data_IF_917655489942
#
_entry.id   IF_917655489942
#
_cell.length_a   1.000
_cell.length_b   1.000
_cell.length_c   1.000
_cell.angle_alpha   90.00
_cell.angle_beta   90.00
_cell.angle_gamma   90.00
#
_symmetry.space_group_name_H-M   'P 1'
#
loop_
_entity.id
_entity.type
_entity.pdbx_description
1 polymer ?
#
# COMPACT_ATOMS: atom_id res chain seq x y z
N UNK A 1 6.02 8.41 -28.88
CA UNK A 1 4.81 8.49 -28.36
C UNK A 1 5.10 8.28 -26.88
N UNK A 2 5.28 9.49 -26.29
CA UNK A 2 5.09 9.62 -24.26
C UNK A 2 3.69 9.40 -24.08
N UNK A 3 3.47 8.27 -23.49
CA UNK A 3 2.33 8.10 -22.85
C UNK A 3 2.21 8.31 -21.64
N UNK A 4 1.18 9.49 -21.64
CA UNK A 4 0.32 10.34 -20.46
C UNK A 4 -0.37 9.27 -19.83
N UNK A 5 -0.50 8.69 -18.81
CA UNK A 5 -1.65 8.14 -18.34
C UNK A 5 -2.74 9.20 -18.00
N UNK A 6 -4.09 8.97 -18.37
CA UNK A 6 -5.44 9.52 -18.21
C UNK A 6 -4.86 10.40 -16.64
N UNK A 7 -5.77 11.77 -16.59
CA UNK A 7 -5.90 12.16 -15.28
C UNK A 7 -6.17 10.99 -14.23
N UNK A 8 -5.74 10.87 -13.03
CA UNK A 8 -5.37 9.71 -12.33
C UNK A 8 -6.67 8.87 -12.19
N UNK A 9 -6.37 7.47 -12.57
CA UNK A 9 -7.34 5.91 -12.13
C UNK A 9 -7.29 6.14 -10.72
N UNK A 10 -6.48 7.15 -9.82
CA UNK A 10 -6.61 7.18 -8.22
C UNK A 10 -7.30 8.40 -8.26
N UNK A 11 -7.25 9.59 -8.41
CA UNK A 11 -8.61 10.74 -8.06
C UNK A 11 -10.18 10.09 -7.70
N UNK A 12 -10.35 9.04 -8.63
CA UNK A 12 -11.73 8.53 -8.41
C UNK A 12 -11.69 7.33 -7.19
N UNK A 13 -10.38 6.74 -6.67
CA UNK A 13 -10.82 6.21 -5.81
C UNK A 13 -10.89 6.79 -4.46
N UNK A 14 -11.42 8.69 -4.48
CA UNK A 14 -11.60 9.57 -3.21
C UNK A 14 -13.10 8.99 -2.99
N UNK A 15 -14.14 8.58 -4.22
CA UNK A 15 -15.37 8.05 -4.51
C UNK A 15 -15.76 7.15 -4.11
N UNK A 16 -15.97 6.56 -3.11
CA UNK A 16 -16.72 5.03 -1.88
C UNK A 16 -17.62 4.26 -2.57
N UNK A 17 -18.53 5.09 -3.63
CA UNK A 17 -19.18 3.35 -4.16
C UNK A 17 -18.35 3.87 -5.76
N UNK A 18 -17.80 4.52 -6.41
CA UNK A 18 -16.71 3.93 -7.37
C UNK A 18 -15.50 2.95 -7.06
N UNK A 19 -15.01 3.26 -5.95
CA UNK A 19 -14.20 2.13 -5.21
C UNK A 19 -14.38 0.97 -5.06
N UNK A 20 -15.54 0.78 -4.30
CA UNK A 20 -16.17 -0.41 -3.88
C UNK A 20 -16.84 -1.53 -5.27
N UNK A 21 -17.61 -0.21 -5.76
CA UNK A 21 -17.91 -1.00 -7.25
C UNK A 21 -16.62 -1.89 -8.36
N UNK A 22 -15.90 -0.59 -8.38
CA UNK A 22 -14.19 -1.29 -9.70
C UNK A 22 -14.10 -2.15 -8.73
N UNK A 23 -13.60 -1.97 -7.52
CA UNK A 23 -12.80 -3.77 -7.13
C UNK A 23 -13.71 -4.50 -7.01
N UNK A 24 -14.95 -4.65 -7.01
CA UNK A 24 -15.92 -5.48 -6.67
C UNK A 24 -16.31 -6.63 -8.21
N UNK A 25 -16.26 -5.87 -9.14
CA UNK A 25 -15.55 -6.18 -10.30
C UNK A 25 -14.62 -6.49 -10.86
N UNK A 26 -13.62 -6.22 -10.32
CA UNK A 26 -12.12 -6.74 -10.54
C UNK A 26 -12.10 -7.93 -9.68
N UNK A 27 -12.36 -8.19 -9.03
CA UNK A 27 -11.97 -9.53 -8.22
C UNK A 27 -12.90 -10.71 -8.65
N UNK A 28 -14.40 -10.07 -8.74
CA UNK A 28 -15.09 -11.34 -9.41
C UNK A 28 -14.45 -11.60 -10.51
N UNK A 29 -14.08 -10.25 -11.98
CA UNK A 29 -13.18 -11.30 -13.18
C UNK A 29 -11.88 -11.62 -12.65
N UNK A 30 -11.20 -11.15 -11.28
CA UNK A 30 -9.85 -12.14 -11.59
C UNK A 30 -10.37 -13.78 -10.73
N UNK A 31 -11.19 -13.66 -10.06
CA UNK A 31 -11.75 -15.21 -9.42
C UNK A 31 -11.94 -16.01 -10.64
N UNK A 32 -13.40 -15.24 -11.42
CA UNK A 32 -13.78 -16.06 -12.33
C UNK A 32 -12.83 -16.06 -13.37
N UNK A 33 -11.69 -15.79 -13.81
CA UNK A 33 -10.50 -15.68 -14.52
C UNK A 33 -9.66 -17.18 -13.92
N UNK A 34 -9.02 -17.11 -13.25
CA UNK A 34 -8.48 -17.96 -11.95
C UNK A 34 -8.99 -19.23 -12.32
N UNK A 35 -10.47 -19.23 -12.06
CA UNK A 35 -11.37 -20.43 -12.00
C UNK A 35 -11.53 -20.71 -13.81
N UNK A 36 -11.74 -20.64 -14.50
CA UNK A 36 -11.85 -20.95 -15.86
C UNK A 36 -10.53 -21.10 -16.03
N UNK A 37 -9.27 -20.75 -15.83
CA UNK A 37 -8.12 -21.22 -16.22
C UNK A 37 -7.58 -22.44 -15.39
N UNK A 38 -7.72 -22.79 -14.61
CA UNK A 38 -7.95 -23.70 -13.80
C UNK A 38 -8.92 -25.12 -14.30
N UNK A 39 -10.04 -24.44 -14.48
CA UNK A 39 -10.71 -25.99 -15.03
C UNK A 39 -10.52 -26.45 -16.46
N UNK A 40 -10.11 -25.12 -17.33
CA UNK A 40 -9.24 -25.38 -18.73
C UNK A 40 -8.20 -26.40 -18.49
N UNK A 41 -7.51 -26.14 -17.82
CA UNK A 41 -6.08 -26.50 -17.72
C UNK A 41 -6.25 -28.12 -16.97
N UNK A 42 -7.43 -27.83 -16.06
CA UNK A 42 -7.57 -29.51 -15.23
C UNK A 42 -8.29 -30.41 -16.35
N UNK A 43 -8.34 -29.82 -17.74
CA UNK A 43 -9.15 -30.68 -18.75
C UNK A 43 -10.67 -30.57 -18.65
N UNK A 44 -11.38 -30.03 -17.98
CA UNK A 44 -12.92 -29.81 -17.18
C UNK A 44 -13.60 -29.06 -18.44
N UNK A 45 -13.30 -28.78 -19.48
CA UNK A 45 -13.77 -27.93 -20.53
C UNK A 45 -13.39 -28.71 -22.07
N UNK A 46 -14.56 -29.06 -22.47
CA UNK A 46 -14.75 -29.55 -23.62
C UNK A 46 -13.93 -28.90 -25.01
N UNK A 47 -13.59 -27.98 -24.33
CA UNK A 47 -12.53 -26.47 -25.27
C UNK A 47 -11.80 -27.01 -26.65
N UNK A 48 -11.34 -27.17 -27.45
CA UNK A 48 -10.08 -27.38 -28.33
C UNK A 48 -9.03 -26.69 -27.55
N UNK A 49 -7.76 -26.79 -27.33
CA UNK A 49 -6.74 -26.65 -26.64
C UNK A 49 -6.33 -24.85 -27.29
N UNK A 50 -6.18 -25.02 -28.97
CA UNK A 50 -5.70 -24.07 -29.40
C UNK A 50 -6.92 -22.56 -28.80
N UNK A 51 -8.34 -22.95 -29.11
CA UNK A 51 -9.55 -22.34 -28.60
C UNK A 51 -9.47 -21.59 -27.47
N UNK A 52 -9.38 -22.50 -26.26
CA UNK A 52 -9.58 -22.12 -25.03
C UNK A 52 -7.94 -21.44 -24.37
N UNK A 53 -7.10 -21.51 -24.99
CA UNK A 53 -5.90 -20.63 -24.96
C UNK A 53 -5.91 -19.14 -25.80
N UNK A 54 -6.47 -19.11 -26.56
CA UNK A 54 -6.91 -17.64 -26.98
C UNK A 54 -7.88 -17.13 -26.56
N UNK A 55 -8.97 -17.61 -26.11
CA UNK A 55 -10.10 -17.61 -25.07
C UNK A 55 -9.37 -16.53 -23.65
N UNK A 56 -8.98 -17.60 -23.21
CA UNK A 56 -8.42 -17.54 -22.28
C UNK A 56 -7.18 -15.93 -22.12
N UNK A 57 -6.08 -16.23 -22.64
CA UNK A 57 -5.44 -15.23 -22.99
C UNK A 57 -6.27 -13.51 -23.40
N UNK A 58 -7.06 -13.83 -24.22
CA UNK A 58 -7.69 -12.80 -24.91
C UNK A 58 -8.69 -12.05 -23.05
N UNK A 59 -8.76 -12.56 -22.43
CA UNK A 59 -10.18 -12.39 -21.67
C UNK A 59 -8.71 -11.57 -20.01
N UNK A 60 -7.77 -12.33 -19.90
CA UNK A 60 -6.62 -11.94 -19.18
C UNK A 60 -6.16 -10.64 -19.54
N UNK A 61 -6.02 -10.56 -21.09
CA UNK A 61 -5.47 -9.12 -21.60
C UNK A 61 -6.75 -7.60 -21.67
N UNK A 62 -7.56 -8.17 -21.95
CA UNK A 62 -8.96 -7.41 -21.21
C UNK A 62 -8.36 -7.00 -19.90
N UNK A 63 -8.55 -7.74 -19.10
CA UNK A 63 -8.85 -7.33 -17.65
C UNK A 63 -7.66 -6.54 -16.89
N UNK A 64 -6.22 -6.80 -17.42
CA UNK A 64 -5.19 -6.41 -17.43
C UNK A 64 -4.91 -5.20 -17.99
N UNK A 65 -5.40 -5.03 -19.56
CA UNK A 65 -5.29 -3.51 -19.83
C UNK A 65 -6.59 -2.67 -19.31
N UNK A 66 -7.33 -2.67 -18.53
CA UNK A 66 -8.55 -1.78 -18.06
C UNK A 66 -7.83 -1.16 -16.51
N UNK A 67 -6.61 -2.43 -16.24
CA UNK A 67 -6.13 -1.61 -15.14
C UNK A 67 -4.70 -1.18 -15.30
N UNK A 68 -3.83 -1.23 -15.87
CA UNK A 68 -2.92 -1.35 -16.79
C UNK A 68 -2.38 0.10 -16.13
N UNK A 69 -2.89 1.27 -16.44
CA UNK A 69 -2.49 2.40 -15.70
C UNK A 69 -2.41 2.23 -14.23
N UNK A 70 -3.56 2.14 -13.83
CA UNK A 70 -3.35 2.08 -12.41
C UNK A 70 -2.01 1.13 -11.77
N UNK A 71 -1.91 -0.07 -12.50
CA UNK A 71 -1.03 -1.12 -12.26
C UNK A 71 0.56 -0.42 -12.32
N UNK A 72 0.55 0.24 -13.55
CA UNK A 72 1.84 1.48 -13.44
C UNK A 72 2.13 2.40 -12.57
N UNK A 73 0.92 2.93 -12.24
CA UNK A 73 1.05 4.30 -10.85
C UNK A 73 1.75 3.68 -10.22
N UNK A 74 1.31 2.32 -9.70
CA UNK A 74 1.44 1.61 -8.01
C UNK A 74 2.31 0.57 -8.51
N UNK A 75 3.20 1.04 -9.62
CA UNK A 75 4.63 0.19 -9.34
C UNK A 75 6.02 -0.02 -8.09
N UNK A 76 5.56 0.61 -7.42
CA UNK A 76 6.22 0.28 -6.10
C UNK A 76 5.81 -0.22 -5.18
N UNK A 77 4.35 -1.18 -5.69
CA UNK A 77 3.85 -1.99 -4.46
C UNK A 77 3.90 -3.40 -5.05
N UNK A 78 4.48 -4.13 -4.54
CA UNK A 78 5.05 -6.02 -5.41
C UNK A 78 3.65 -6.54 -5.35
N UNK A 79 2.07 -6.54 -5.15
CA UNK A 79 1.12 -6.61 -5.45
C UNK A 79 0.77 -6.64 -7.00
N UNK A 80 1.17 -5.20 -7.00
CA UNK A 80 0.63 -4.61 -8.75
C UNK A 80 1.97 -5.06 -9.78
N UNK A 81 3.19 -5.17 -9.48
CA UNK A 81 4.10 -5.90 -10.04
C UNK A 81 3.60 -7.66 -10.22
N UNK A 82 3.47 -8.14 -9.71
CA UNK A 82 2.87 -9.80 -9.59
C UNK A 82 1.38 -9.57 -10.81
N UNK A 83 0.88 -8.91 -10.64
CA UNK A 83 -0.46 -8.28 -11.20
C UNK A 83 -0.24 -8.34 -12.50
N UNK A 84 0.43 -7.24 -12.86
CA UNK A 84 0.52 -7.38 -14.14
C UNK A 84 1.89 -8.26 -15.00
N UNK A 85 2.95 -8.81 -13.99
CA UNK A 85 3.79 -9.94 -14.76
C UNK A 85 3.29 -11.29 -15.25
N UNK A 86 2.32 -11.56 -14.42
CA UNK A 86 1.73 -12.79 -14.15
C UNK A 86 1.06 -13.41 -15.85
N UNK A 87 0.10 -12.55 -15.81
CA UNK A 87 -0.59 -12.03 -16.82
C UNK A 87 -0.14 -12.54 -18.41
N UNK A 88 1.12 -10.98 -18.30
CA UNK A 88 1.95 -11.06 -19.18
C UNK A 88 2.21 -12.00 -19.76
N UNK A 89 3.18 -12.93 -18.86
CA UNK A 89 3.67 -14.38 -18.77
C UNK A 89 2.87 -15.72 -19.21
N UNK A 90 1.74 -15.53 -18.54
CA UNK A 90 0.56 -16.54 -18.94
C UNK A 90 0.16 -16.19 -20.63
N UNK A 91 -0.14 -14.99 -20.98
CA UNK A 91 -0.97 -15.60 -22.54
C UNK A 91 -0.13 -15.15 -23.19
N UNK A 92 1.50 -14.65 -23.21
CA UNK A 92 2.13 -15.37 -23.93
C UNK A 92 2.34 -16.62 -24.12
N UNK A 93 2.70 -17.31 -23.10
CA UNK A 93 2.65 -18.75 -22.78
C UNK A 93 1.31 -19.80 -23.80
N UNK A 94 0.43 -19.08 -23.54
CA UNK A 94 -0.83 -19.34 -23.79
C UNK A 94 -1.36 -19.32 -25.30
N UNK A 95 -0.73 -18.07 -25.71
CA UNK A 95 -0.19 -17.90 -27.33
C UNK A 95 0.38 -18.86 -28.18
N UNK A 96 1.93 -19.18 -27.53
CA UNK A 96 2.60 -20.10 -28.39
C UNK A 96 2.29 -21.24 -28.18
N UNK A 97 1.10 -21.89 -27.21
CA UNK A 97 0.26 -23.15 -27.40
C UNK A 97 -0.96 -23.19 -28.38
N UNK A 98 -1.00 -22.09 -28.04
CA UNK A 98 -2.53 -21.58 -29.18
C UNK A 98 -1.88 -21.79 -30.73
N UNK A 99 -0.85 -21.33 -30.92
CA UNK A 99 0.42 -21.41 -32.35
C UNK A 99 1.01 -22.73 -32.77
N UNK A 100 1.68 -23.35 -31.84
CA UNK A 100 1.48 -25.36 -31.93
C UNK A 100 0.65 -25.95 -31.96
N UNK A 101 -0.75 -25.60 -31.85
CA UNK A 101 -2.09 -26.91 -31.34
C UNK A 101 -2.37 -26.83 -32.67
N UNK A 102 -3.14 -28.08 -33.20
CA UNK A 102 -3.93 -28.05 -34.42
C UNK A 102 -5.15 -27.13 -33.57
N UNK A 103 -5.39 -25.77 -34.82
CA UNK A 103 -6.54 -25.36 -34.47
C UNK A 103 -7.55 -25.96 -35.37
N UNK A 104 -8.82 -26.05 -35.77
CA UNK A 104 -9.89 -26.66 -36.49
C UNK A 104 -10.19 -25.13 -37.68
N UNK A 105 -9.65 -23.65 -37.41
CA UNK A 105 -9.93 -22.46 -37.97
C UNK A 105 -8.37 -21.93 -38.08
N UNK A 106 -8.08 -21.56 -39.09
CA UNK A 106 -6.66 -20.54 -39.24
C UNK A 106 -6.64 -19.38 -38.35
N UNK A 107 -8.33 -18.75 -38.24
CA UNK A 107 -8.60 -17.14 -37.65
C UNK A 107 -7.55 -17.76 -36.05
N UNK A 108 -7.80 -19.04 -35.42
CA UNK A 108 -7.53 -18.74 -34.43
C UNK A 108 -5.79 -18.55 -33.92
N UNK A 109 -4.85 -18.66 -34.84
CA UNK A 109 -3.44 -18.47 -34.65
C UNK A 109 -3.37 -17.07 -35.32
N UNK A 110 -4.66 -16.30 -36.22
CA UNK A 110 -4.25 -14.92 -36.63
C UNK A 110 -4.43 -14.06 -34.87
N UNK A 111 -5.73 -14.25 -34.24
CA UNK A 111 -6.09 -14.06 -33.02
C UNK A 111 -4.86 -14.25 -31.85
N UNK A 112 -4.46 -15.22 -31.89
CA UNK A 112 -3.53 -15.91 -31.19
C UNK A 112 -1.22 -14.54 -31.28
N UNK A 113 -1.67 -14.46 -32.60
CA UNK A 113 -0.44 -13.56 -32.97
C UNK A 113 -0.81 -12.16 -32.60
N UNK A 114 -2.29 -11.73 -32.98
CA UNK A 114 -2.80 -10.72 -32.48
C UNK A 114 -2.38 -10.31 -30.63
N UNK A 115 -2.82 -10.96 -29.74
CA UNK A 115 -3.26 -11.30 -28.47
C UNK A 115 -1.37 -11.25 -28.07
N UNK A 116 -0.73 -12.28 -28.88
CA UNK A 116 0.95 -11.45 -28.17
C UNK A 116 1.12 -10.52 -28.62
N UNK A 117 1.23 -9.98 -29.66
CA UNK A 117 1.53 -8.51 -29.94
C UNK A 117 1.34 -7.56 -28.96
N UNK A 118 -0.17 -7.76 -28.35
CA UNK A 118 -0.54 -6.91 -27.61
C UNK A 118 0.14 -6.84 -26.05
N UNK A 119 0.35 -8.16 -25.77
CA UNK A 119 1.41 -8.65 -24.76
C UNK A 119 2.42 -8.00 -24.65
N UNK A 120 3.26 -7.93 -25.88
CA UNK A 120 4.46 -7.42 -25.84
C UNK A 120 4.43 -6.03 -25.83
N UNK A 121 3.07 -5.41 -25.97
CA UNK A 121 2.91 -4.08 -25.98
C UNK A 121 2.77 -3.45 -24.27
N UNK A 122 2.26 -4.19 -23.74
CA UNK A 122 1.90 -4.06 -21.94
C UNK A 122 3.32 -4.32 -21.36
N UNK A 123 4.30 -5.54 -21.63
CA UNK A 123 5.58 -5.83 -21.57
C UNK A 123 6.62 -4.41 -21.92
N UNK A 124 6.60 -4.23 -22.97
CA UNK A 124 6.73 -2.71 -23.20
C UNK A 124 6.74 -1.31 -22.24
N UNK A 125 5.41 -1.40 -21.90
CA UNK A 125 4.90 -0.26 -20.93
C UNK A 125 5.81 -0.01 -19.59
N UNK A 126 5.42 -1.27 -19.32
CA UNK A 126 6.03 -1.79 -17.73
C UNK A 126 7.93 -1.70 -17.61
N UNK A 127 8.40 -2.04 -18.86
CA UNK A 127 9.59 -1.84 -18.94
C UNK A 127 9.93 -0.40 -18.89
N UNK A 128 9.46 0.67 -19.80
CA UNK A 128 9.58 1.84 -20.11
C UNK A 128 9.28 2.88 -18.44
N UNK A 129 7.78 1.98 -17.48
CA UNK A 129 7.44 2.47 -16.49
C UNK A 129 8.61 1.98 -15.22
N UNK A 130 9.17 1.48 -15.65
CA UNK A 130 10.43 0.75 -14.72
C UNK A 130 11.81 1.64 -14.38
N UNK A 131 11.80 2.61 -15.62
CA UNK A 131 13.28 3.10 -15.68
C UNK A 131 12.68 4.46 -15.01
N UNK A 132 11.69 4.73 -14.72
CA UNK A 132 10.87 5.86 -13.60
C UNK A 132 11.27 5.86 -12.01
N UNK A 133 11.79 4.68 -12.10
CA UNK A 133 12.32 4.34 -10.39
C UNK A 133 13.58 3.68 -9.97
N UNK A 134 14.25 3.89 -8.63
CA UNK A 134 15.06 3.24 -8.18
C UNK A 134 15.05 2.78 -7.47
N UNK A 135 15.86 1.42 -7.06
CA UNK A 135 15.67 0.82 -6.10
C UNK A 135 15.92 1.31 -4.55
N UNK A 136 15.27 1.25 -3.90
CA UNK A 136 15.74 2.17 -2.24
C UNK A 136 15.55 1.40 -1.14
N UNK A 137 16.22 0.72 -0.34
CA UNK A 137 15.82 -0.85 0.66
C UNK A 137 15.24 -1.70 -0.44
N UNK A 138 14.19 -2.46 0.22
CA UNK A 138 13.66 -3.65 -0.25
C UNK A 138 12.89 -3.76 -1.50
N UNK A 139 12.38 -2.37 -1.62
CA UNK A 139 11.76 -2.14 -3.12
C UNK A 139 11.72 -0.95 -4.16
N UNK A 140 11.20 -0.74 -5.19
CA UNK A 140 11.29 0.82 -6.23
C UNK A 140 11.17 1.97 -4.87
N UNK A 141 11.12 2.88 -5.31
CA UNK A 141 10.83 4.20 -5.09
C UNK A 141 11.00 5.19 -6.56
N UNK A 142 10.20 6.51 -6.74
CA UNK A 142 10.65 7.17 -7.53
C UNK A 142 12.20 7.68 -8.12
N UNK A 143 12.01 8.07 -8.96
CA UNK A 143 13.45 8.91 -9.34
C UNK A 143 13.37 10.41 -8.14
N UNK A 144 14.76 10.86 -8.06
CA UNK A 144 14.61 12.20 -7.43
C UNK A 144 13.93 11.88 -5.63
N UNK A 145 13.20 10.64 -5.10
CA UNK A 145 13.26 10.57 -3.74
C UNK A 145 14.26 11.04 -3.15
N UNK A 146 13.93 12.19 -2.46
CA UNK A 146 15.30 12.53 -0.66
C UNK A 146 14.85 11.05 -0.28
N UNK A 147 15.86 10.47 0.02
CA UNK A 147 15.78 9.46 1.69
C UNK A 147 16.27 10.52 2.41
N UNK A 148 15.96 9.96 3.87
CA UNK A 148 16.37 10.74 5.13
C UNK A 148 16.51 11.85 4.64
N UNK A 149 15.02 13.00 4.11
CA UNK A 149 15.10 14.00 4.55
C UNK A 149 14.88 14.91 6.34
N UNK A 150 16.34 15.52 6.34
CA UNK A 150 16.45 16.18 7.56
C UNK A 150 14.93 17.00 8.38
N UNK A 151 14.95 16.79 9.65
CA UNK A 151 13.55 17.12 10.07
C UNK A 151 13.24 18.69 10.16
N UNK A 152 13.40 19.78 9.75
CA UNK A 152 13.42 20.75 9.07
C UNK A 152 12.59 21.13 8.00
N UNK A 153 13.02 19.91 7.07
CA UNK A 153 12.16 20.13 6.07
C UNK A 153 10.63 19.63 6.13
N UNK A 154 10.35 18.62 7.40
CA UNK A 154 9.01 17.86 7.62
C UNK A 154 8.31 19.07 8.25
N UNK A 155 6.89 18.71 7.93
CA UNK A 155 5.98 19.55 8.67
C UNK A 155 5.39 18.77 9.15
N UNK A 156 4.11 19.21 10.39
CA UNK A 156 3.20 18.67 10.88
C UNK A 156 1.84 18.56 9.72
N UNK A 157 1.73 17.31 9.44
CA UNK A 157 0.44 16.74 8.64
C UNK A 157 1.48 15.59 7.88
N UNK A 158 2.59 15.88 7.64
CA UNK A 158 3.94 14.84 6.53
C UNK A 158 3.21 13.52 6.94
N UNK A 159 3.89 12.95 5.78
CA UNK A 159 3.46 10.93 5.94
C UNK A 159 4.82 10.63 5.92
N UNK A 160 5.47 10.01 7.09
CA UNK A 160 7.02 9.53 6.84
C UNK A 160 6.76 7.83 6.87
N UNK A 161 7.50 7.66 5.54
CA UNK A 161 7.18 6.15 4.96
C UNK A 161 8.78 5.49 5.60
N UNK A 162 8.55 4.44 6.29
CA UNK A 162 10.19 4.09 6.85
C UNK A 162 10.34 2.49 6.24
N UNK A 163 11.61 2.42 6.29
CA UNK A 163 11.82 0.74 5.77
C UNK A 163 12.33 -0.39 7.13
N UNK A 164 11.09 -1.00 7.36
CA UNK A 164 10.74 -2.09 8.58
C UNK A 164 11.52 -3.37 8.01
N UNK A 165 11.55 -4.37 8.83
CA UNK A 165 11.60 -5.78 8.73
C UNK A 165 10.26 -6.18 7.91
N UNK A 166 9.24 -5.55 7.89
CA UNK A 166 8.45 -6.07 7.19
C UNK A 166 8.58 -5.59 5.61
N UNK A 167 9.00 -4.59 5.59
CA UNK A 167 9.22 -4.10 3.95
C UNK A 167 10.40 -5.17 3.48
N UNK A 168 11.40 -5.72 4.57
CA UNK A 168 12.34 -6.91 3.80
C UNK A 168 11.77 -8.04 3.40
N UNK A 169 10.66 -8.36 4.35
CA UNK A 169 9.82 -9.74 4.19
C UNK A 169 9.30 -9.61 2.94
N UNK A 170 8.65 -8.49 2.72
CA UNK A 170 7.35 -8.19 1.48
C UNK A 170 8.24 -7.77 0.17
N UNK A 171 9.38 -7.76 0.59
CA UNK A 171 10.49 -6.83 -0.80
C UNK A 171 9.50 -5.44 -1.66
N UNK A 172 8.98 -4.91 -0.52
CA UNK A 172 9.03 -3.27 -0.11
C UNK A 172 9.60 -2.63 0.23
N UNK A 173 9.49 -1.18 -0.70
CA UNK A 173 10.27 0.09 -0.78
C UNK A 173 10.38 0.45 1.04
N UNK A 174 9.01 0.19 1.66
CA UNK A 174 8.57 0.78 3.16
C UNK A 174 7.26 0.17 3.64
N UNK A 175 7.24 -0.30 4.81
CA UNK A 175 6.69 -1.00 5.56
C UNK A 175 5.96 -0.66 6.91
N UNK A 176 6.89 0.60 6.92
CA UNK A 176 5.66 1.33 7.95
C UNK A 176 5.76 2.68 8.05
N UNK A 177 4.64 3.59 8.28
CA UNK A 177 4.12 4.81 8.93
C UNK A 177 4.03 5.34 9.64
N UNK A 178 4.34 6.65 9.74
CA UNK A 178 4.27 7.99 10.51
C UNK A 178 3.90 8.27 10.39
N UNK A 179 3.09 9.22 11.19
CA UNK A 179 2.65 11.29 10.93
C UNK A 179 3.67 12.60 12.01
N UNK A 180 4.05 12.84 11.11
CA UNK A 180 4.58 14.20 12.05
C UNK A 180 3.53 15.14 12.40
N UNK A 181 3.82 15.24 13.66
CA UNK A 181 2.45 16.72 14.29
C UNK A 181 3.99 17.58 14.95
N UNK A 182 2.91 18.74 15.31
CA UNK A 182 3.86 19.58 16.12
C UNK A 182 2.97 19.50 17.16
N UNK A 183 4.21 19.83 18.42
CA UNK A 183 3.44 20.14 19.75
C UNK A 183 3.56 21.52 20.25
N UNK A 184 2.16 21.70 21.10
CA UNK A 184 2.37 23.14 21.30
C UNK A 184 3.95 24.08 21.79
N UNK A 185 4.82 23.30 22.08
CA UNK A 185 6.25 23.68 23.08
C UNK A 185 7.34 23.84 21.94
N UNK A 186 6.79 23.77 20.25
CA UNK A 186 7.28 23.97 19.10
C UNK A 186 7.79 22.85 18.46
N UNK A 187 7.92 21.42 19.50
CA UNK A 187 8.63 20.64 19.30
C UNK A 187 7.80 19.23 17.95
N UNK A 188 8.89 18.48 16.93
CA UNK A 188 8.30 17.84 16.26
C UNK A 188 7.63 16.58 16.87
N UNK A 189 6.65 15.84 16.31
CA UNK A 189 6.99 14.35 17.15
C UNK A 189 6.23 13.61 15.88
N UNK A 190 6.38 11.89 16.48
CA UNK A 190 6.08 11.00 15.44
C UNK A 190 5.07 10.49 15.70
N UNK A 191 3.23 10.66 15.26
CA UNK A 191 2.53 9.85 15.78
C UNK A 191 2.19 8.27 15.02
N UNK A 192 2.22 7.27 16.01
CA UNK A 192 2.66 6.42 15.00
C UNK A 192 1.64 5.06 15.88
N UNK A 193 1.58 3.65 15.43
CA UNK A 193 1.22 2.33 16.20
C UNK A 193 2.42 1.36 15.75
N UNK A 194 2.64 0.94 17.17
CA UNK A 194 3.60 -0.39 16.70
C UNK A 194 3.09 -1.82 17.62
N UNK A 195 3.83 -2.66 17.02
CA UNK A 195 2.71 -4.08 17.41
C UNK A 195 3.31 -4.47 18.56
N UNK A 196 4.67 -4.21 19.25
CA UNK A 196 4.42 -4.09 20.97
C UNK A 196 3.69 -2.99 21.66
N UNK A 197 3.96 -1.47 21.38
CA UNK A 197 3.04 -0.54 22.15
C UNK A 197 1.97 0.00 21.52
N UNK A 198 0.71 -0.10 20.53
CA UNK A 198 -0.17 0.70 20.00
C UNK A 198 0.24 1.45 19.79
N UNK A 199 -0.89 2.28 19.78
CA UNK A 199 -0.81 3.96 18.91
C UNK A 199 0.25 4.71 20.39
N UNK A 200 1.15 5.40 20.00
CA UNK A 200 2.28 6.23 20.54
C UNK A 200 2.74 7.43 20.31
N UNK A 201 3.14 8.16 20.64
CA UNK A 201 4.59 9.63 20.28
C UNK A 201 5.52 9.16 21.08
N UNK A 202 6.55 9.74 19.73
CA UNK A 202 8.11 9.73 19.64
C UNK A 202 8.45 10.82 19.26
N UNK A 203 9.84 11.55 20.09
CA UNK A 203 10.58 12.32 19.18
C UNK A 203 10.82 12.00 17.48
N UNK A 204 10.84 13.12 17.14
CA UNK A 204 11.24 13.44 15.63
C UNK A 204 12.59 12.81 15.29
N UNK A 205 13.50 13.21 16.19
CA UNK A 205 14.94 13.10 16.33
C UNK A 205 15.37 11.15 16.22
N UNK A 206 14.21 10.54 16.78
CA UNK A 206 14.55 8.93 16.82
C UNK A 206 14.89 8.50 15.37
N UNK A 207 13.72 9.01 14.09
CA UNK A 207 14.05 8.86 12.80
C UNK A 207 14.89 9.61 12.42
N UNK A 208 15.12 10.99 11.95
CA UNK A 208 15.88 12.04 11.55
C UNK A 208 17.20 11.72 12.37
N UNK A 209 17.42 11.69 13.87
CA UNK A 209 19.23 11.79 14.35
C UNK A 209 19.86 10.44 13.66
N UNK A 210 21.22 10.99 14.30
CA UNK A 210 22.27 10.17 13.45
C UNK A 210 22.31 8.84 14.41
N UNK A 211 21.22 8.22 14.95
CA UNK A 211 21.59 7.05 15.96
C UNK A 211 20.71 6.42 14.70
N UNK A 212 19.77 6.78 13.82
CA UNK A 212 18.96 6.19 12.53
C UNK A 212 19.62 5.00 11.94
N UNK A 213 19.47 4.23 11.67
CA UNK A 213 19.99 3.37 11.10
C UNK A 213 19.75 2.61 9.26
N UNK A 214 18.34 3.04 9.60
CA UNK A 214 17.21 3.07 8.21
C UNK A 214 16.83 3.98 7.30
N UNK A 215 16.32 3.30 6.44
CA UNK A 215 15.91 4.20 4.81
C UNK A 215 14.42 4.78 5.52
N UNK A 216 14.16 5.98 5.24
CA UNK A 216 13.01 6.71 5.13
C UNK A 216 12.85 7.87 3.80
N UNK A 217 11.41 7.96 3.51
CA UNK A 217 10.97 9.11 2.41
C UNK A 217 9.88 9.55 3.05
N UNK A 218 9.68 10.94 2.99
CA UNK A 218 8.67 11.35 3.60
C UNK A 218 7.86 12.36 2.17
N UNK A 219 6.28 12.26 3.06
CA UNK A 219 5.14 12.56 1.67
C UNK A 219 4.73 14.09 2.48
N UNK A 220 4.79 15.30 1.73
CA UNK A 220 4.33 16.75 1.93
C UNK A 220 2.31 16.58 2.03
N UNK A 221 1.87 16.83 2.37
CA UNK A 221 0.66 16.77 2.25
C UNK A 221 0.46 18.40 0.83
N UNK A 222 -0.19 18.33 -0.27
CA UNK A 222 -0.26 19.08 -1.32
C UNK A 222 -1.02 20.73 -0.33
N UNK A 223 -1.94 20.28 0.26
CA UNK A 223 -2.76 21.42 0.94
C UNK A 223 -1.73 21.43 2.59
N UNK A 224 -1.28 22.07 3.13
CA UNK A 224 -0.55 21.81 4.19
C UNK A 224 -1.51 22.94 5.48
N UNK A 225 -1.24 21.87 6.63
CA UNK A 225 -2.22 22.56 7.55
C UNK A 225 -2.33 23.93 7.98
N UNK A 226 -2.73 24.95 8.32
CA UNK A 226 -3.07 25.70 9.08
C UNK A 226 -2.76 25.64 10.89
N UNK A 227 -1.49 26.88 11.19
CA UNK A 227 -1.08 26.45 12.70
C UNK A 227 -2.30 26.03 13.53
N UNK A 228 -3.70 26.61 13.80
CA UNK A 228 -4.29 25.98 14.04
C UNK A 228 -5.13 24.27 13.91
N UNK A 229 -4.85 23.98 12.47
CA UNK A 229 -5.37 22.79 12.17
C UNK A 229 -4.50 21.56 12.87
N UNK A 230 -3.10 22.05 12.42
CA UNK A 230 -1.86 21.34 13.06
C UNK A 230 -1.80 21.02 14.96
N UNK A 231 -2.34 22.30 15.67
CA UNK A 231 -2.93 21.79 16.71
C UNK A 231 -4.21 21.17 17.07
N UNK A 232 -5.32 21.49 16.39
CA UNK A 232 -6.05 20.22 16.76
C UNK A 232 -5.57 19.22 16.15
N UNK A 233 -4.93 18.56 15.09
CA UNK A 233 -4.61 17.16 14.72
C UNK A 233 -3.76 16.54 15.79
N UNK A 234 -3.33 17.39 16.38
CA UNK A 234 -2.44 16.93 17.89
C UNK A 234 -3.13 16.57 18.86
N UNK A 235 -4.06 17.37 19.31
CA UNK A 235 -5.28 16.94 20.31
C UNK A 235 -5.82 15.64 19.77
N UNK A 236 -6.44 15.92 18.64
CA UNK A 236 -7.11 14.62 18.40
C UNK A 236 -5.99 13.12 17.97
N UNK A 237 -4.50 13.64 18.06
CA UNK A 237 -3.59 12.35 18.17
C UNK A 237 -3.56 11.86 19.75
N UNK A 238 -3.73 12.88 20.63
CA UNK A 238 -3.47 13.09 22.04
C UNK A 238 -4.60 12.01 22.05
N UNK A 239 -5.77 11.96 21.88
CA UNK A 239 -7.13 11.67 22.28
C UNK A 239 -7.42 10.07 21.75
N UNK A 240 -6.92 10.15 20.45
CA UNK A 240 -6.45 8.35 19.88
C UNK A 240 -5.54 7.99 20.60
N UNK A 241 -4.20 8.30 21.25
CA UNK A 241 -3.15 7.18 21.71
C UNK A 241 -4.26 7.12 23.35
N UNK A 242 -5.14 7.96 24.01
CA UNK A 242 -5.56 7.43 25.12
C UNK A 242 -6.56 6.87 25.21
N UNK A 243 -7.08 6.27 24.17
CA UNK A 243 -8.30 5.39 23.46
C UNK A 243 -8.01 4.14 23.17
N UNK A 244 -6.43 4.37 22.08
CA UNK A 244 -5.94 2.79 22.18
C UNK A 244 -5.46 2.29 23.70
N UNK A 245 -5.17 3.03 24.68
CA UNK A 245 -4.39 2.45 25.47
C UNK A 245 -5.85 1.78 26.52
N UNK A 246 -6.91 3.05 26.75
CA UNK A 246 -8.11 2.03 27.45
C UNK A 246 -8.80 1.24 26.82
N UNK A 247 -8.73 1.12 25.62
CA UNK A 247 -9.31 -0.70 24.64
C UNK A 247 -8.26 -1.66 25.18
N UNK A 248 -6.70 -1.30 25.00
CA UNK A 248 -5.64 -2.21 25.66
C UNK A 248 -5.98 -2.96 26.75
N UNK A 249 -6.33 -2.20 27.46
CA UNK A 249 -6.74 -2.18 29.10
C UNK A 249 -7.82 -3.41 29.11
N UNK A 250 -8.71 -2.70 28.69
CA UNK A 250 -10.07 -3.60 28.54
C UNK A 250 -10.11 -4.62 28.14
N UNK A 251 -9.38 -4.63 27.12
CA UNK A 251 -9.23 -6.23 26.45
C UNK A 251 -8.07 -7.26 26.95
N UNK A 252 -7.38 -7.35 27.72
CA UNK A 252 -6.83 -7.62 28.67
C UNK A 252 -7.09 -7.86 30.14
N UNK A 253 -8.19 -7.12 30.13
CA UNK A 253 -9.22 -7.65 31.86
C UNK A 253 -9.81 -9.33 30.79
N UNK A 254 -10.41 -8.71 29.37
CA UNK A 254 -10.98 -9.84 29.16
C UNK A 254 -10.18 -10.77 28.59
N UNK A 255 -9.17 -10.81 28.26
CA UNK A 255 -8.26 -12.14 27.82
C UNK A 255 -7.93 -12.39 29.03
N UNK A 256 -7.61 -11.72 30.21
CA UNK A 256 -7.23 -12.38 31.38
C UNK A 256 -8.27 -13.21 32.13
N UNK A 257 -9.39 -12.69 32.08
CA UNK A 257 -11.13 -13.52 32.14
C UNK A 257 -11.33 -14.72 31.53
N UNK A 258 -11.04 -15.00 30.35
CA UNK A 258 -11.33 -16.21 29.53
C UNK A 258 -9.95 -17.04 30.01
N UNK A 259 -8.91 -16.69 29.79
CA UNK A 259 -8.12 -17.89 30.37
C UNK A 259 -7.88 -18.32 31.93
N UNK A 260 -8.65 -17.15 32.90
CA UNK A 260 -8.61 -17.59 34.26
C UNK A 260 -9.46 -18.99 34.95
N UNK A 261 -10.98 -19.31 33.55
CA UNK A 261 -11.32 -20.22 33.45
C UNK A 261 -11.21 -21.22 32.97
N UNK A 262 -10.11 -21.84 31.76
CA UNK A 262 -9.21 -22.55 31.69
C UNK A 262 -8.57 -23.56 32.70
N UNK A 263 -8.98 -24.79 32.85
CA UNK A 263 -8.23 -25.88 33.88
C UNK A 263 -6.77 -25.89 33.68
N UNK A 264 -5.92 -25.24 33.61
CA UNK A 264 -4.81 -25.15 33.89
C UNK A 264 -3.58 -24.78 34.09
N UNK A 265 -2.49 -25.54 34.90
CA UNK A 265 -1.56 -24.40 35.82
C UNK A 265 -1.60 -23.14 35.41
N UNK A 266 -0.98 -22.13 37.17
CA UNK A 266 -0.95 -21.02 36.80
C UNK A 266 -0.12 -20.29 35.65
N UNK A 267 1.34 -21.35 35.57
CA UNK A 267 2.75 -21.45 35.02
C UNK A 267 2.20 -21.41 33.32
N UNK A 268 1.14 -21.68 32.46
CA UNK A 268 0.62 -22.06 31.50
C UNK A 268 -0.14 -21.15 31.21
N UNK A 269 -1.29 -20.40 32.10
CA UNK A 269 -2.16 -19.08 31.97
C UNK A 269 -1.18 -17.98 32.14
N UNK A 270 0.03 -18.06 32.90
CA UNK A 270 1.12 -16.52 32.65
C UNK A 270 1.44 -16.56 31.27
N UNK A 271 1.73 -17.20 30.37
CA UNK A 271 2.09 -17.52 29.33
C UNK A 271 1.24 -17.44 28.46
N UNK A 272 0.26 -18.12 28.50
CA UNK A 272 -0.88 -17.48 27.92
C UNK A 272 -1.73 -16.18 27.19
N UNK A 273 -1.53 -15.27 28.50
CA UNK A 273 -1.84 -13.58 29.12
C UNK A 273 -0.50 -12.82 28.21
N UNK A 274 0.77 -13.89 28.38
CA UNK A 274 1.65 -12.86 27.69
C UNK A 274 1.57 -12.88 26.24
N UNK A 275 0.91 -14.27 25.76
CA UNK A 275 0.86 -14.42 24.33
C UNK A 275 -0.16 -13.22 23.77
N UNK A 276 -1.34 -13.27 24.83
CA UNK A 276 -2.43 -12.82 24.07
C UNK A 276 -2.63 -11.35 24.73
N UNK A 277 -1.44 -10.66 24.70
CA UNK A 277 -1.65 -9.34 25.74
C UNK A 277 -1.95 -8.49 24.80
N UNK A 278 -2.85 -7.66 24.46
CA UNK A 278 -3.18 -6.77 23.56
C UNK A 278 -2.77 -5.44 23.76
N UNK A 279 -1.51 -5.06 22.43
CA UNK A 279 -1.02 -3.75 22.84
C UNK A 279 -1.81 -2.42 22.45
N UNK A 280 -2.81 -2.86 22.26
CA UNK A 280 -3.72 -1.72 20.66
C UNK A 280 -3.17 -2.10 19.44
N UNK A 281 -2.27 -2.69 19.23
CA UNK A 281 -2.36 -3.08 17.58
C UNK A 281 -3.07 -3.46 16.82
N UNK A 282 -3.89 -3.07 15.86
CA UNK A 282 -4.74 -4.26 14.91
C UNK A 282 -4.22 -5.21 14.13
N UNK A 283 -3.41 -6.55 14.88
CA UNK A 283 -2.87 -7.34 13.83
C UNK A 283 -3.75 -7.92 12.73
N UNK A 284 -5.42 -8.20 13.38
CA UNK A 284 -5.85 -8.26 11.69
C UNK A 284 -6.21 -7.27 10.65
N UNK A 285 -6.42 -5.97 11.49
CA UNK A 285 -6.13 -5.04 10.32
C UNK A 285 -4.92 -4.82 9.51
N UNK A 286 -3.82 -5.51 10.19
CA UNK A 286 -2.77 -5.40 9.03
C UNK A 286 -2.86 -6.29 7.62
N UNK A 287 -3.66 -7.48 8.01
CA UNK A 287 -4.26 -8.46 6.75
C UNK A 287 -5.33 -8.31 6.12
N UNK A 288 -6.73 -7.18 6.39
CA UNK A 288 -7.26 -7.49 6.24
C UNK A 288 -7.63 -5.73 5.63
N UNK A 289 -6.81 -5.04 6.19
CA UNK A 289 -6.59 -3.61 5.57
C UNK A 289 -7.99 -2.70 6.27
N UNK A 290 -8.32 -3.32 6.96
CA UNK A 290 -9.75 -2.81 8.06
C UNK A 290 -8.95 -1.59 9.04
N UNK A 291 -9.58 -0.53 8.82
CA UNK A 291 -9.55 0.51 10.35
C UNK A 291 -10.47 0.44 11.73
N UNK A 292 -10.02 -0.05 12.35
CA UNK A 292 -11.22 -0.59 13.66
C UNK A 292 -10.83 0.69 14.57
N UNK A 293 -12.14 0.88 15.27
CA UNK A 293 -12.31 2.49 16.34
C UNK A 293 -11.24 1.81 17.21
N UNK A 294 -10.50 2.16 18.10
CA UNK A 294 -9.81 2.32 19.08
C UNK A 294 -8.73 1.35 19.15
N UNK A 295 -8.10 0.85 17.68
CA UNK A 295 -7.53 -0.01 17.44
C UNK A 295 -6.66 0.22 16.33
N UNK A 296 -5.40 -0.12 16.15
CA UNK A 296 -4.62 1.07 14.81
C UNK A 296 -3.40 -0.05 14.49
N UNK A 297 -3.38 -0.31 13.05
CA UNK A 297 -2.10 -0.10 12.59
C UNK A 297 -1.62 0.69 12.63
N UNK A 298 -0.06 0.81 11.86
CA UNK A 298 0.76 2.02 11.84
C UNK A 298 -0.01 2.74 10.80
N UNK A 299 0.03 2.56 9.48
CA UNK A 299 -0.70 3.17 8.41
C UNK A 299 -2.17 3.39 8.71
N UNK A 300 -2.95 2.54 9.73
CA UNK A 300 -4.58 2.89 9.90
C UNK A 300 -4.77 4.11 11.24
N UNK A 301 -4.06 4.20 12.15
CA UNK A 301 -3.54 5.38 12.27
C UNK A 301 -3.55 6.88 12.28
N UNK A 302 -2.67 6.68 11.18
CA UNK A 302 -2.60 7.64 10.24
C UNK A 302 -3.44 8.30 9.45
N UNK A 303 -4.03 6.84 8.83
CA UNK A 303 -5.09 7.15 7.93
C UNK A 303 -6.71 7.84 8.68
N UNK A 304 -6.66 7.28 10.03
CA UNK A 304 -7.52 7.28 11.02
C UNK A 304 -7.61 9.37 11.83
N UNK A 305 -6.56 9.66 11.52
CA UNK A 305 -5.85 10.93 12.09
C UNK A 305 -6.17 11.94 10.37
N UNK A 306 -5.98 11.33 9.59
CA UNK A 306 -6.45 12.48 8.10
C UNK A 306 -7.67 12.62 8.09
N UNK A 307 -8.39 11.23 8.33
CA UNK A 307 -10.21 11.40 8.16
C UNK A 307 -10.62 12.00 8.96
N UNK A 308 -10.18 12.14 10.22
CA UNK A 308 -10.41 13.08 11.50
C UNK A 308 -9.95 15.10 11.06
N UNK A 309 -9.44 14.82 10.71
CA UNK A 309 -8.39 15.89 9.72
C UNK A 309 -9.39 16.57 8.53
N UNK A 310 -10.21 16.01 8.02
CA UNK A 310 -10.62 15.75 6.38
C UNK A 310 -10.04 16.16 5.54
N UNK A 311 -8.96 15.23 5.55
CA UNK A 311 -7.53 15.58 4.25
C UNK A 311 -8.29 14.64 3.46
N UNK A 312 -8.36 14.54 1.92
CA UNK A 312 -8.78 14.03 0.92
C UNK A 312 -8.01 13.10 0.74
N UNK A 313 -7.72 12.45 1.00
CA UNK A 313 -7.05 10.93 1.11
C UNK A 313 -7.89 9.67 0.08
N UNK A 314 -7.33 8.87 -0.88
CA UNK A 314 -7.98 7.62 -1.41
C UNK A 314 -8.32 6.72 -0.19
N UNK A 315 -9.59 5.95 -0.78
CA UNK A 315 -9.93 4.97 -0.15
C UNK A 315 -9.13 3.93 0.31
N UNK A 316 -8.85 3.65 1.76
CA UNK A 316 -7.84 2.64 1.73
C UNK A 316 -8.67 0.99 2.36
N UNK A 317 -8.26 -0.61 1.97
CA UNK A 317 -8.42 -1.26 2.89
C UNK A 317 -10.03 -1.91 2.61
N UNK A 318 -10.59 -2.77 3.38
CA UNK A 318 -11.33 -3.80 3.11
C UNK A 318 -11.52 -4.62 2.71
N UNK A 319 -11.06 -5.80 2.21
CA UNK A 319 -11.48 -7.46 2.30
C UNK A 319 -11.28 -8.30 3.10
N UNK A 320 -12.12 -9.38 3.36
CA UNK A 320 -12.80 -10.22 2.83
C UNK A 320 -14.55 -10.18 2.58
N UNK A 321 -15.02 -9.36 3.43
CA UNK A 321 -16.17 -8.79 3.31
C UNK A 321 -16.66 -8.13 3.76
N UNK A 322 -16.61 -6.80 3.57
CA UNK A 322 -16.86 -5.20 3.45
C UNK A 322 -17.05 -4.30 2.54
N UNK A 323 -16.92 -5.37 1.31
CA UNK A 323 -17.31 -4.72 -0.03
C UNK A 323 -16.56 -3.57 -0.49
N UNK A 324 -15.26 -3.57 -0.79
CA UNK A 324 -14.06 -3.31 -1.25
C UNK A 324 -13.25 -4.36 -2.09
N UNK A 325 -13.24 -5.35 -1.63
CA UNK A 325 -12.61 -6.64 -2.22
C UNK A 325 -11.19 -6.77 -2.39
N UNK A 326 -11.10 -8.04 -2.75
CA UNK A 326 -10.21 -8.76 -2.22
C UNK A 326 -10.00 -9.62 -1.54
N UNK A 327 -9.42 -11.22 -1.21
CA UNK A 327 -9.67 -11.77 -0.22
C UNK A 327 -8.33 -11.33 1.20
N UNK A 328 -7.41 -10.48 0.76
CA UNK A 328 -6.09 -9.69 1.29
C UNK A 328 -6.14 -8.79 0.69
N UNK A 329 -6.44 -7.33 1.20
CA UNK A 329 -6.17 -5.68 0.93
C UNK A 329 -5.93 -4.65 2.16
N UNK A 330 -5.03 -5.60 2.48
CA UNK A 330 -3.88 -4.91 3.62
C UNK A 330 -4.15 -3.46 2.87
N UNK A 331 -4.08 -2.42 4.17
CA UNK A 331 -3.56 -0.65 3.83
C UNK A 331 -1.86 -0.70 3.61
N UNK A 332 -1.50 -0.74 2.40
CA UNK A 332 0.32 -0.82 2.45
C UNK A 332 0.92 0.48 2.56
N UNK A 333 1.58 1.20 3.11
CA UNK A 333 2.18 2.19 3.48
C UNK A 333 2.76 2.48 1.95
N UNK A 334 3.02 1.75 0.86
CA UNK A 334 3.98 2.40 -0.12
C UNK A 334 2.57 2.56 -1.16
N UNK A 335 1.33 2.62 -1.03
CA UNK A 335 0.04 3.15 -1.84
C UNK A 335 -0.40 4.65 -1.41
N UNK A 336 0.26 5.49 -0.62
CA UNK A 336 0.45 6.51 -0.62
C UNK A 336 1.51 7.22 -0.91
N UNK A 337 2.41 6.98 -2.05
CA UNK A 337 2.73 7.77 -3.14
C UNK A 337 2.33 7.80 -4.47
N UNK A 338 1.09 6.93 -4.46
CA UNK A 338 0.16 7.40 -5.25
C UNK A 338 -0.73 8.38 -4.99
N UNK A 339 -0.82 8.67 -3.54
CA UNK A 339 -1.98 9.62 -3.00
C UNK A 339 -2.27 10.90 -3.43
N UNK A 340 -3.60 11.32 -4.29
CA UNK A 340 -3.61 13.06 -5.27
C UNK A 340 -3.52 13.64 -3.89
N UNK A 341 -3.64 13.10 -2.34
CA UNK A 341 -3.45 14.09 -1.49
C UNK A 341 -2.36 14.50 -1.00
N UNK A 342 -1.10 13.93 -1.29
CA UNK A 342 0.39 14.05 -0.99
C UNK A 342 0.66 14.07 -2.32
N UNK A 343 2.22 14.70 -1.84
CA UNK A 343 3.72 15.15 -2.40
C UNK A 343 4.44 14.20 -2.24
N UNK A 344 5.42 13.61 -2.75
CA UNK A 344 6.86 13.19 -2.60
C UNK A 344 7.68 14.29 -2.16
N UNK A 345 8.53 14.24 -1.06
CA UNK A 345 9.64 14.83 -0.67
C UNK A 345 10.82 14.92 -1.84
N UNK A 346 11.14 15.54 -2.32
CA UNK A 346 12.69 15.13 -3.42
C UNK A 346 13.54 16.48 -3.35
N UNK A 347 14.61 15.79 -3.72
CA UNK A 347 16.62 16.60 -3.56
C UNK A 347 16.19 17.58 -4.46
N UNK A 348 14.94 18.19 -5.32
CA UNK A 348 14.69 19.17 -5.60
C UNK A 348 14.66 20.69 -4.58
N UNK A 349 13.67 20.07 -3.66
CA UNK A 349 13.31 21.01 -2.45
C UNK A 349 14.21 21.02 -1.17
N UNK A 350 16.03 20.60 -1.71
CA UNK A 350 16.70 21.74 -0.62
C UNK A 350 16.81 23.24 -0.77
N UNK A 351 16.23 23.62 0.38
CA UNK A 351 15.84 25.09 0.49
C UNK A 351 17.05 26.08 -0.04
N UNK A 352 17.45 26.92 -1.02
CA UNK A 352 18.46 27.34 -1.33
C UNK A 352 18.74 28.22 -0.04
N UNK A 353 18.48 28.16 1.33
CA UNK A 353 18.89 28.83 2.17
C UNK A 353 20.41 28.52 2.66
N UNK A 354 20.35 27.81 2.01
CA UNK A 354 22.16 27.02 2.50
C UNK A 354 23.68 28.12 2.16
N UNK A 355 22.95 28.70 0.45
CA UNK A 355 23.70 29.21 -0.55
C UNK A 355 24.29 30.70 0.03
N UNK A 356 23.27 31.55 0.51
CA UNK A 356 23.65 32.86 0.79
C UNK A 356 24.04 33.32 2.07
N UNK A 357 24.77 32.22 2.44
CA UNK A 357 25.32 32.60 3.74
C UNK A 357 26.86 32.31 3.79
N UNK A 358 27.49 31.95 2.98
CA UNK A 358 28.75 31.91 2.68
C UNK A 358 29.60 32.84 1.52
N UNK A 359 29.12 33.86 1.50
CA UNK A 359 29.83 35.27 0.58
C UNK A 359 30.14 36.01 1.89
N UNK A 360 31.50 36.04 2.59
CA UNK A 360 32.25 37.00 3.32
C UNK A 360 32.60 38.59 2.06
N UNK A 361 31.89 39.52 2.44
CA UNK A 361 32.41 40.45 2.10
C UNK A 361 34.21 41.23 2.22
N UNK A 362 34.76 40.48 1.21
CA UNK A 362 36.00 41.25 1.25
C UNK A 362 36.14 42.74 0.19
#
# INVERSE_FOLDING_TARGET
MSYHPSEASVDLQRTSSYYTLVKAANTIGYLFLLHLSWRFLTHRYDWQLSTGCVILSGCWLILTRIKVDHLLQTYFDILSRIELQLPVVFGLVLGVVALMSHAYHPIVHVIAVGEMAFWVWIWILFRKNKSKFKRQGYGPVPLNTWVNPPADVLQPGDLILTSGNIAKELHESVGHAEMVLGMPDGRKMLFSSYMDKGTCFHPIEELTGPGHKGHYIALHLKHPWSEEKAAKATEIAESMVALDRQWAAEENIRVSRRIAILPLPESIKAKLRRIFHASGYDWFGTFMGRVVDNRWTCIGACVELYQRMDVPINHYGTGLLGVGTTIFDPILPVRFLADPAFELVTKIEEPKVALEKSIPHH
#
